data_IF_092598398685
#
_entry.id   IF_092598398685
#
_cell.length_a   1.000
_cell.length_b   1.000
_cell.length_c   1.000
_cell.angle_alpha   90.00
_cell.angle_beta   90.00
_cell.angle_gamma   90.00
#
_symmetry.space_group_name_H-M   'P 1'
#
loop_
_entity.id
_entity.type
_entity.pdbx_description
1 polymer ?
#
# COMPACT_ATOMS: atom_id res chain seq x y z
N UNK A 1 5.97 20.12 -14.79
CA UNK A 1 5.01 19.14 -14.80
C UNK A 1 3.81 18.94 -14.86
N UNK A 2 2.56 18.70 -16.04
CA UNK A 2 1.15 18.65 -16.36
C UNK A 2 0.87 18.67 -15.00
N UNK A 3 -0.33 19.66 -14.78
CA UNK A 3 -0.89 19.52 -12.87
C UNK A 3 -1.19 18.39 -12.50
N UNK A 4 -2.24 17.46 -13.61
CA UNK A 4 -2.54 16.12 -13.26
C UNK A 4 -1.63 15.13 -12.61
N UNK A 5 -0.43 15.12 -13.67
CA UNK A 5 0.61 13.82 -12.88
C UNK A 5 1.24 14.19 -11.52
N UNK A 6 0.81 15.74 -10.69
CA UNK A 6 1.71 15.67 -9.48
C UNK A 6 0.40 15.41 -8.67
N UNK A 7 -0.94 15.88 -8.74
CA UNK A 7 -1.89 14.72 -8.11
C UNK A 7 -2.37 13.68 -7.96
N UNK A 8 -1.62 12.76 -9.15
CA UNK A 8 -1.82 11.61 -9.32
C UNK A 8 -0.02 11.19 -8.74
N UNK A 9 0.83 11.88 -8.86
CA UNK A 9 2.28 11.45 -8.16
C UNK A 9 2.06 11.54 -6.85
N UNK A 10 1.20 12.48 -6.14
CA UNK A 10 1.19 12.79 -4.47
C UNK A 10 -0.22 11.53 -3.69
N UNK A 11 -1.14 11.64 -4.74
CA UNK A 11 -1.72 10.37 -3.91
C UNK A 11 -1.54 9.10 -4.44
N UNK A 12 -0.50 8.33 -5.36
CA UNK A 12 -0.12 6.97 -5.12
C UNK A 12 1.15 7.12 -4.41
N UNK A 13 2.05 8.70 -4.17
CA UNK A 13 2.88 8.42 -3.04
C UNK A 13 2.34 8.32 -1.79
N UNK A 14 1.08 8.78 -1.30
CA UNK A 14 0.26 8.60 -0.25
C UNK A 14 -0.19 7.22 0.46
N UNK A 15 -0.92 6.58 -0.95
CA UNK A 15 -1.20 5.49 -0.93
C UNK A 15 0.12 4.56 -0.73
N UNK A 16 1.33 4.36 -1.45
CA UNK A 16 2.41 4.23 -0.91
C UNK A 16 3.13 4.02 0.31
N UNK A 17 2.97 5.48 1.22
CA UNK A 17 3.74 6.01 2.30
C UNK A 17 2.87 5.62 3.46
N UNK A 18 1.32 4.95 3.06
CA UNK A 18 0.68 4.62 4.36
C UNK A 18 1.06 3.59 5.29
N UNK A 19 2.39 2.67 4.65
CA UNK A 19 3.17 1.92 5.69
C UNK A 19 3.44 2.23 6.75
N UNK A 20 3.84 3.73 6.58
CA UNK A 20 4.49 3.89 7.72
C UNK A 20 4.14 4.45 8.94
N UNK A 21 2.22 4.43 8.85
CA UNK A 21 1.32 4.50 9.67
C UNK A 21 1.35 6.42 10.09
N UNK A 22 0.84 6.04 11.46
CA UNK A 22 0.37 7.40 11.58
C UNK A 22 1.74 8.75 11.48
N UNK A 23 2.89 8.90 11.29
CA UNK A 23 4.37 9.29 10.68
C UNK A 23 4.02 10.00 9.49
N UNK A 24 3.01 9.06 8.55
CA UNK A 24 2.59 9.10 7.04
C UNK A 24 1.79 10.76 6.96
N UNK A 25 0.49 10.66 8.43
CA UNK A 25 -0.30 11.81 8.28
C UNK A 25 0.58 12.88 9.05
N UNK A 26 1.35 12.98 9.99
CA UNK A 26 2.18 14.56 10.78
C UNK A 26 2.72 14.56 9.21
N UNK A 27 3.90 14.19 8.32
CA UNK A 27 4.37 14.25 7.60
C UNK A 27 3.61 14.85 6.17
N UNK A 28 2.97 13.41 5.70
CA UNK A 28 2.58 13.86 3.89
C UNK A 28 1.42 14.71 3.84
N UNK A 29 0.86 15.46 4.81
CA UNK A 29 -0.39 16.36 4.55
C UNK A 29 -0.20 17.34 4.64
N UNK A 30 1.55 18.10 5.03
CA UNK A 30 2.56 19.44 5.22
C UNK A 30 2.90 19.22 4.47
N UNK A 31 3.20 18.36 3.69
CA UNK A 31 3.99 18.31 2.25
C UNK A 31 3.34 18.26 1.28
N UNK A 32 2.48 17.61 1.18
CA UNK A 32 1.52 17.44 -0.17
C UNK A 32 1.04 19.27 -0.39
N UNK A 33 0.46 20.28 0.98
CA UNK A 33 -0.02 21.15 0.67
C UNK A 33 1.50 22.30 -0.02
N UNK A 34 2.44 21.93 0.65
CA UNK A 34 3.75 23.12 0.20
C UNK A 34 3.48 22.28 -1.23
N UNK A 35 4.19 21.40 -2.04
CA UNK A 35 4.25 20.72 -3.30
C UNK A 35 2.90 21.06 -3.92
N UNK A 36 1.57 21.31 -3.93
CA UNK A 36 0.59 22.35 -4.69
C UNK A 36 1.37 23.86 -4.50
N UNK A 37 1.54 24.57 -3.45
CA UNK A 37 1.97 26.18 -3.32
C UNK A 37 3.38 26.01 -4.16
N UNK A 38 4.12 25.14 -4.53
CA UNK A 38 5.16 25.33 -5.39
C UNK A 38 4.97 25.29 -7.02
N UNK A 39 3.67 24.37 -6.94
CA UNK A 39 3.22 24.83 -8.02
C UNK A 39 2.26 25.30 -8.30
N UNK A 40 2.24 26.41 -7.67
CA UNK A 40 0.80 27.57 -8.19
C UNK A 40 -0.96 27.08 -8.19
N UNK A 41 -0.82 26.09 -7.00
CA UNK A 41 -1.69 25.54 -6.95
C UNK A 41 -2.45 25.19 -5.41
N UNK A 42 -3.88 25.25 -5.22
CA UNK A 42 -4.11 25.59 -3.42
C UNK A 42 -3.27 24.74 -2.59
N UNK A 43 -2.52 25.12 -1.87
CA UNK A 43 -2.06 24.37 -0.51
C UNK A 43 -3.22 23.61 -0.03
N UNK A 44 -4.34 23.85 0.40
CA UNK A 44 -5.43 23.31 0.89
C UNK A 44 -5.80 22.16 -0.28
N UNK A 45 -6.07 21.82 -1.20
CA UNK A 45 -6.30 20.37 -2.33
C UNK A 45 -4.57 20.05 -2.19
N UNK A 46 -3.80 20.00 -1.81
CA UNK A 46 -2.43 19.05 -1.55
C UNK A 46 -2.78 18.39 -0.51
N UNK A 47 -3.34 19.45 0.76
CA UNK A 47 -3.33 18.58 1.66
C UNK A 47 -4.32 17.47 2.20
N UNK A 48 -5.45 18.24 1.46
CA UNK A 48 -6.84 16.91 1.33
C UNK A 48 -6.27 15.85 0.14
N UNK A 49 -5.62 15.67 -0.83
CA UNK A 49 -5.24 14.70 -1.13
C UNK A 49 -4.04 13.95 -0.73
N UNK A 50 -3.21 14.30 -0.02
CA UNK A 50 -2.60 13.65 1.17
C UNK A 50 -3.42 13.15 2.16
N UNK A 51 -4.10 13.85 2.77
CA UNK A 51 -5.00 12.96 3.50
C UNK A 51 -5.91 12.09 2.79
N UNK A 52 -6.84 12.17 2.41
CA UNK A 52 -7.65 10.96 1.81
C UNK A 52 -6.75 9.84 1.02
N UNK A 53 -5.62 10.17 0.21
CA UNK A 53 -4.67 9.16 -0.30
C UNK A 53 -4.09 7.75 0.77
N UNK A 54 -3.52 8.28 1.91
CA UNK A 54 -3.13 7.96 3.18
C UNK A 54 -4.58 7.12 3.60
N UNK A 55 -6.03 7.25 4.04
CA UNK A 55 -6.73 7.17 4.44
C UNK A 55 -7.09 5.55 3.29
N UNK A 56 -7.04 6.30 1.85
CA UNK A 56 -7.26 4.90 1.11
C UNK A 56 -6.38 4.13 1.13
N UNK A 57 -4.75 4.23 1.37
CA UNK A 57 -4.01 3.31 1.16
C UNK A 57 -3.85 2.31 2.15
N UNK A 58 -4.71 2.47 3.77
CA UNK A 58 -5.23 1.60 4.39
C UNK A 58 -5.66 0.10 3.86
N UNK A 59 -6.56 0.01 3.09
CA UNK A 59 -7.30 -1.33 2.23
C UNK A 59 -6.86 -1.47 1.09
N UNK A 60 -6.38 0.05 0.09
CA UNK A 60 -6.16 -0.29 -1.35
C UNK A 60 -4.75 -0.29 -1.53
N UNK A 61 -3.96 -1.24 -0.92
CA UNK A 61 -2.55 -0.71 -1.13
C UNK A 61 -1.56 -1.53 -2.01
N UNK A 62 -0.78 -1.05 -2.82
CA UNK A 62 0.33 -2.05 -3.62
C UNK A 62 0.75 -2.74 -2.66
N UNK A 63 1.22 -3.27 -1.25
CA UNK A 63 2.31 -3.77 -0.50
C UNK A 63 1.11 -4.55 0.11
N UNK A 64 2.10 -5.49 0.92
CA UNK A 64 1.39 -6.28 1.96
C UNK A 64 1.38 -5.40 2.98
N UNK A 65 0.43 -5.87 4.16
CA UNK A 65 0.69 -4.94 5.18
C UNK A 65 -0.18 -6.03 6.54
N UNK A 66 0.19 -5.40 7.64
CA UNK A 66 -0.81 -6.08 8.84
C UNK A 66 -2.05 -6.05 8.39
N UNK A 67 -2.81 -5.30 7.84
CA UNK A 67 -4.25 -4.83 7.86
C UNK A 67 -4.50 -6.62 6.73
N UNK A 68 -3.91 -6.81 5.79
CA UNK A 68 -3.86 -7.93 5.34
C UNK A 68 -3.82 -9.51 6.37
N UNK A 69 -2.79 -9.41 7.00
CA UNK A 69 -2.86 -10.73 8.26
C UNK A 69 -3.95 -10.36 8.62
N UNK A 70 -4.14 -9.31 9.58
CA UNK A 70 -5.93 -9.22 9.75
C UNK A 70 -6.94 -9.77 9.36
N UNK A 71 -7.24 -9.59 8.30
CA UNK A 71 -8.13 -9.91 7.67
C UNK A 71 -8.21 -10.76 7.17
N UNK A 72 -6.92 -11.71 6.94
CA UNK A 72 -6.96 -13.19 6.40
C UNK A 72 -7.25 -13.88 7.83
N UNK A 73 -6.99 -14.27 9.27
CA UNK A 73 -6.69 -14.04 10.20
C UNK A 73 -8.82 -14.49 10.56
N UNK A 74 -9.40 -13.16 10.46
CA UNK A 74 -9.92 -13.38 10.61
C UNK A 74 -11.05 -13.62 10.08
N UNK A 75 -11.13 -13.91 8.14
CA UNK A 75 -11.44 -14.45 7.37
C UNK A 75 -11.52 -16.32 7.77
N UNK A 76 -10.41 -16.17 8.10
CA UNK A 76 -10.12 -17.94 8.24
C UNK A 76 -10.76 -18.38 9.72
N UNK A 77 -10.99 -17.15 10.97
CA UNK A 77 -12.08 -17.91 12.06
C UNK A 77 -13.63 -17.99 11.44
N UNK A 78 -13.68 -17.14 10.74
CA UNK A 78 -15.24 -16.87 10.10
C UNK A 78 -15.29 -18.56 8.92
N UNK A 79 -14.37 -18.45 8.51
CA UNK A 79 -14.47 -20.16 7.46
C UNK A 79 -14.56 -21.29 8.44
N UNK A 80 -13.85 -21.10 9.33
CA UNK A 80 -14.31 -22.11 10.38
C UNK A 80 -15.21 -22.34 11.21
N UNK A 81 -15.66 -21.32 11.36
CA UNK A 81 -17.21 -21.86 11.95
C UNK A 81 -18.44 -22.92 10.92
N UNK A 82 -18.31 -22.78 9.65
CA UNK A 82 -18.69 -24.40 8.70
C UNK A 82 -17.89 -25.25 8.83
N UNK A 83 -16.33 -24.98 8.42
CA UNK A 83 -15.50 -26.43 8.03
C UNK A 83 -14.06 -25.74 8.87
N UNK A 84 -13.72 -26.78 9.83
CA UNK A 84 -12.22 -26.47 10.35
C UNK A 84 -11.14 -26.77 9.24
N UNK A 85 -11.25 -26.85 7.81
CA UNK A 85 -10.27 -27.29 7.31
C UNK A 85 -9.63 -25.98 6.40
N UNK A 86 -10.35 -25.24 6.29
CA UNK A 86 -9.96 -23.67 5.30
C UNK A 86 -9.08 -22.88 5.91
N UNK A 87 -7.54 -22.66 5.58
CA UNK A 87 -6.81 -21.78 5.60
C UNK A 87 -6.97 -20.31 4.90
N UNK A 88 -6.57 -19.34 5.14
CA UNK A 88 -7.14 -18.33 4.00
C UNK A 88 -5.46 -17.34 4.22
N UNK A 89 -4.89 -17.31 3.22
CA UNK A 89 -3.57 -16.95 3.27
C UNK A 89 -3.15 -15.03 2.94
N UNK A 90 -2.47 -14.71 3.98
CA UNK A 90 -2.88 -13.19 3.72
C UNK A 90 -2.49 -12.87 2.45
N UNK A 91 -1.55 -12.79 1.62
CA UNK A 91 -1.62 -12.85 -0.03
C UNK A 91 -2.98 -12.88 -0.82
N UNK A 92 -3.90 -13.51 -0.15
CA UNK A 92 -5.37 -13.67 -1.52
C UNK A 92 -5.91 -12.86 -1.68
N UNK A 93 -5.91 -11.13 -0.88
CA UNK A 93 -6.27 -10.53 -1.56
C UNK A 93 -5.26 -9.26 -2.27
N UNK A 94 -4.45 -9.65 -2.64
CA UNK A 94 -2.65 -8.89 -2.58
C UNK A 94 -3.27 -8.30 -4.17
N UNK A 95 -3.37 -8.91 -5.53
CA UNK A 95 -3.92 -8.70 -6.53
C UNK A 95 -4.87 -7.42 -7.00
N UNK A 96 -6.07 -7.86 -6.12
CA UNK A 96 -7.18 -6.90 -5.54
C UNK A 96 -6.63 -5.88 -5.14
N UNK A 97 -5.48 -5.36 -4.06
CA UNK A 97 -4.90 -4.15 -3.54
C UNK A 97 -4.17 -3.42 -4.31
N UNK A 98 -3.58 -4.02 -5.37
CA UNK A 98 -2.48 -3.62 -5.87
C UNK A 98 -3.52 -3.13 -7.29
N UNK A 99 -4.11 -3.74 -7.96
CA UNK A 99 -4.99 -3.25 -8.89
C UNK A 99 -6.45 -1.74 -8.02
N UNK A 100 -6.41 -1.91 -7.40
CA UNK A 100 -7.20 -1.21 -6.41
C UNK A 100 -6.21 0.80 -5.74
N UNK A 101 -5.73 0.07 -6.00
CA UNK A 101 -4.00 1.62 -5.73
C UNK A 101 -3.96 2.20 -6.66
N UNK A 102 -3.98 1.52 -7.89
CA UNK A 102 -4.16 2.60 -9.20
C UNK A 102 -5.45 3.03 -9.45
N UNK A 103 -6.28 2.34 -9.57
CA UNK A 103 -7.68 2.70 -9.56
C UNK A 103 -8.60 3.71 -8.98
N UNK A 104 -8.00 4.02 -7.36
CA UNK A 104 -8.32 4.71 -6.39
C UNK A 104 -7.27 5.94 -6.94
N UNK A 105 -5.97 6.27 -7.12
CA UNK A 105 -5.18 7.12 -7.18
C UNK A 105 -5.72 7.78 -8.57
N UNK A 106 -6.18 7.19 -9.62
CA UNK A 106 -6.95 7.73 -10.68
C UNK A 106 -7.93 8.67 -10.31
N UNK A 107 -8.89 8.05 -9.84
CA UNK A 107 -10.14 8.15 -8.95
C UNK A 107 -9.79 9.67 -8.20
N UNK A 108 -9.18 9.88 -7.55
CA UNK A 108 -8.97 11.06 -6.46
C UNK A 108 -7.93 12.22 -7.57
N UNK A 109 -7.52 11.37 -8.37
CA UNK A 109 -6.95 12.82 -9.63
C UNK A 109 -8.45 13.05 -10.35
N UNK A 110 -9.07 12.62 -11.07
CA UNK A 110 -10.51 13.26 -11.76
C UNK A 110 -11.24 13.40 -10.49
N UNK A 111 -11.21 13.32 -9.49
CA UNK A 111 -12.27 13.97 -8.69
C UNK A 111 -11.67 15.25 -7.94
N UNK A 112 -10.32 15.37 -7.72
CA UNK A 112 -10.39 16.29 -7.40
C UNK A 112 -9.61 17.48 -8.69
N UNK A 113 -9.35 16.85 -10.01
CA UNK A 113 -8.80 17.56 -10.78
C UNK A 113 -9.96 18.47 -11.60
N UNK A 114 -11.33 17.72 -11.27
CA UNK A 114 -12.99 17.52 -12.05
C UNK A 114 -13.87 18.75 -11.46
N UNK A 115 -13.48 18.22 -9.80
CA UNK A 115 -14.38 18.70 -9.16
C UNK A 115 -14.08 19.57 -8.10
N UNK A 116 -12.97 19.52 -7.29
CA UNK A 116 -12.43 20.73 -6.43
C UNK A 116 -11.68 21.63 -7.18
N UNK A 117 -10.75 21.51 -7.63
CA UNK A 117 -10.23 22.56 -8.56
C UNK A 117 -10.99 23.47 -9.48
N UNK A 118 -12.26 22.97 -9.67
CA UNK A 118 -13.12 23.91 -10.46
C UNK A 118 -13.97 25.15 -9.14
N UNK A 119 -13.83 24.85 -7.90
CA UNK A 119 -14.54 25.74 -6.66
C UNK A 119 -14.16 26.66 -6.83
N UNK A 120 -14.69 28.09 -6.56
CA UNK A 120 -13.58 28.87 -6.43
C UNK A 120 -13.51 29.30 -4.74
N UNK A 121 -13.68 29.12 -3.98
CA UNK A 121 -13.45 28.69 -2.60
C UNK A 121 -11.78 28.29 -2.18
N UNK A 122 -11.07 27.58 -3.48
CA UNK A 122 -10.14 26.95 -3.00
C UNK A 122 -9.03 27.84 -4.27
N UNK A 123 -9.56 28.54 -4.99
CA UNK A 123 -8.48 29.97 -5.62
C UNK A 123 -7.53 29.78 -4.81
N UNK A 124 -5.94 29.88 -5.37
CA UNK A 124 -4.92 30.64 -4.36
C UNK A 124 -4.83 32.04 -3.80
N UNK A 125 -4.86 32.30 -2.72
CA UNK A 125 -4.90 33.80 -2.67
C UNK A 125 -3.49 34.11 -2.97
N UNK A 126 -3.22 35.20 -3.68
CA UNK A 126 -2.18 35.56 -3.83
C UNK A 126 -1.18 36.45 -2.96
N UNK A 127 -2.03 36.67 -1.59
CA UNK A 127 -1.75 37.07 -0.90
C UNK A 127 -0.62 35.95 0.11
N UNK A 128 -0.35 34.80 -0.47
CA UNK A 128 0.31 33.73 0.41
C UNK A 128 1.23 33.40 -0.82
N UNK A 129 1.34 33.77 -1.85
CA UNK A 129 2.36 33.57 -2.75
C UNK A 129 3.71 33.87 -2.28
N UNK A 130 3.83 34.77 -1.47
CA UNK A 130 5.06 35.51 -1.31
C UNK A 130 6.34 34.78 -0.68
N UNK A 131 6.17 33.46 -0.66
CA UNK A 131 6.89 32.32 0.42
C UNK A 131 7.04 31.09 -0.74
N UNK A 132 7.47 31.23 -1.90
CA UNK A 132 7.58 30.05 -2.78
C UNK A 132 9.70 29.82 -3.21
N UNK A 133 9.84 30.96 -2.27
CA UNK A 133 11.41 30.34 -2.20
C UNK A 133 11.70 29.20 -0.98
N UNK A 134 10.98 29.73 -0.02
CA UNK A 134 10.87 29.31 1.67
C UNK A 134 10.57 27.37 1.06
N UNK A 135 9.60 27.59 -0.13
CA UNK A 135 8.80 26.07 -0.03
C UNK A 135 9.52 25.44 -0.67
N UNK A 136 9.74 26.00 -1.98
CA UNK A 136 11.21 24.96 -2.83
C UNK A 136 12.47 24.84 -1.80
N UNK A 137 12.83 25.44 -0.99
CA UNK A 137 13.91 24.88 0.18
C UNK A 137 13.07 23.34 1.12
N UNK A 138 12.10 23.74 1.32
CA UNK A 138 11.48 22.42 1.65
C UNK A 138 11.19 21.33 1.33
N UNK A 139 11.35 21.48 -0.41
CA UNK A 139 10.89 20.56 -1.33
C UNK A 139 12.46 20.15 -1.71
N UNK A 140 13.62 20.86 -1.86
CA UNK A 140 14.92 20.69 -2.21
C UNK A 140 15.50 19.29 -1.50
N UNK A 141 15.73 18.10 -2.13
CA UNK A 141 16.46 17.07 -1.69
C UNK A 141 17.69 17.22 -1.63
N UNK A 142 18.69 17.61 0.14
CA UNK A 142 19.91 17.65 -0.15
C UNK A 142 20.94 16.39 -0.53
N UNK A 143 22.07 16.90 -1.37
CA UNK A 143 22.44 15.50 -1.50
C UNK A 143 22.98 14.48 -0.77
N UNK A 144 23.15 15.03 0.11
CA UNK A 144 23.36 13.82 1.49
C UNK A 144 22.35 12.82 2.14
N UNK A 145 20.63 13.45 1.46
CA UNK A 145 19.63 12.52 1.51
C UNK A 145 19.06 11.53 0.19
N UNK A 146 19.80 12.46 -0.89
CA UNK A 146 19.73 11.48 -2.07
C UNK A 146 20.85 10.42 -2.13
N UNK A 147 22.04 10.53 -1.93
CA UNK A 147 23.15 9.43 -1.35
C UNK A 147 22.38 8.10 -0.67
N UNK A 148 21.85 9.20 0.36
CA UNK A 148 21.04 7.72 1.48
C UNK A 148 20.11 7.02 0.96
N UNK A 149 19.31 8.03 -0.08
CA UNK A 149 18.16 7.27 -0.11
C UNK A 149 17.98 5.91 -1.28
N UNK A 150 19.59 6.31 -2.33
CA UNK A 150 20.02 5.29 -3.01
C UNK A 150 20.72 3.79 -2.24
N UNK A 151 21.64 4.25 -1.24
CA UNK A 151 22.09 3.25 -0.64
C UNK A 151 21.13 2.31 0.02
N UNK A 152 19.52 3.33 0.68
CA UNK A 152 18.67 2.73 1.07
C UNK A 152 18.16 0.94 0.31
N UNK A 153 17.59 2.50 -0.79
CA UNK A 153 17.09 1.37 -2.43
C UNK A 153 17.92 0.49 -2.61
N UNK A 154 19.44 0.26 -2.48
CA UNK A 154 20.36 -0.44 -2.39
C UNK A 154 20.22 -1.96 -1.46
N UNK A 155 20.24 -1.68 -0.43
CA UNK A 155 20.08 -2.06 0.79
C UNK A 155 18.74 -2.76 0.75
N UNK A 156 17.77 -2.46 0.37
CA UNK A 156 16.21 -3.11 0.08
C UNK A 156 16.13 -4.03 -1.20
N UNK A 157 16.86 -3.79 -2.36
CA UNK A 157 17.33 -4.38 -3.24
C UNK A 157 18.14 -5.99 -3.14
N UNK A 158 19.30 -5.72 -1.98
CA UNK A 158 19.78 -6.92 -1.64
C UNK A 158 19.11 -8.26 -0.70
N UNK A 159 18.55 -7.08 0.22
CA UNK A 159 17.64 -7.60 1.57
C UNK A 159 16.37 -8.70 0.31
N UNK A 160 15.91 -8.22 -0.23
CA UNK A 160 15.01 -9.33 -1.51
C UNK A 160 15.52 -10.35 -1.40
N UNK A 161 16.70 -10.05 -2.75
CA UNK A 161 17.54 -10.89 -3.77
C UNK A 161 17.98 -12.20 -2.84
N UNK A 162 19.00 -11.91 -1.40
CA UNK A 162 20.17 -13.01 -0.63
C UNK A 162 18.78 -13.80 -0.52
N UNK A 163 17.37 -13.55 0.25
CA UNK A 163 17.10 -15.03 0.95
C UNK A 163 16.71 -15.77 -0.85
N UNK A 164 16.03 -15.36 -1.77
CA UNK A 164 16.13 -15.92 -3.04
C UNK A 164 17.17 -16.79 -3.32
N UNK A 165 17.97 -16.19 -3.15
CA UNK A 165 19.64 -16.83 -3.98
C UNK A 165 20.35 -17.92 -2.71
N UNK A 166 19.78 -18.14 -1.83
CA UNK A 166 19.85 -19.33 -0.67
C UNK A 166 19.07 -20.44 -0.69
N UNK A 167 19.83 -21.36 -1.66
CA UNK A 167 18.79 -22.76 -1.72
C UNK A 167 18.29 -23.01 0.06
N UNK A 168 17.23 -23.59 0.22
CA UNK A 168 17.11 -23.51 1.60
C UNK A 168 18.02 -25.21 2.37
N UNK A 169 18.63 -24.50 3.06
CA UNK A 169 19.41 -25.46 3.81
C UNK A 169 18.45 -26.38 4.82
N UNK A 170 18.59 -27.47 3.99
CA UNK A 170 17.80 -28.60 4.38
C UNK A 170 16.71 -28.82 5.67
N UNK A 171 15.34 -28.41 4.98
CA UNK A 171 14.40 -28.90 6.55
C UNK A 171 13.26 -29.10 5.08
N UNK A 172 12.83 -30.68 5.33
CA UNK A 172 12.07 -31.08 4.66
C UNK A 172 10.63 -30.90 5.69
N UNK A 173 10.06 -29.77 5.30
CA UNK A 173 8.54 -29.83 4.71
C UNK A 173 8.27 -30.33 3.82
N UNK A 174 8.14 -31.57 3.52
CA UNK A 174 7.01 -31.93 2.73
C UNK A 174 5.73 -31.75 3.24
N UNK A 175 5.11 -31.25 2.16
CA UNK A 175 3.24 -31.30 2.03
C UNK A 175 2.99 -32.93 2.55
N UNK A 176 2.75 -32.93 3.84
CA UNK A 176 1.96 -34.02 4.60
C UNK A 176 0.56 -34.15 4.15
N UNK A 177 -0.39 -35.28 3.65
CA UNK A 177 -1.15 -34.98 3.72
C UNK A 177 -2.34 -34.25 2.82
N UNK A 178 -2.00 -34.93 1.35
CA UNK A 178 -3.49 -35.20 0.84
C UNK A 178 -3.30 -36.48 0.44
N UNK A 179 -4.06 -37.37 0.33
CA UNK A 179 -4.34 -38.63 -0.24
C UNK A 179 -4.86 -40.27 0.97
N UNK A 180 -5.27 -39.20 1.94
CA UNK A 180 -6.35 -40.32 2.93
C UNK A 180 -7.74 -40.35 2.16
N UNK A 181 -8.13 -40.62 1.09
CA UNK A 181 -9.47 -41.27 0.65
C UNK A 181 -9.87 -41.46 -0.51
N UNK A 182 -9.03 -42.84 -0.46
CA UNK A 182 -9.69 -44.42 -1.61
C UNK A 182 -10.47 -45.51 -0.60
N UNK A 183 -11.67 -45.38 -0.15
CA UNK A 183 -12.85 -46.38 0.47
C UNK A 183 -12.61 -47.65 -0.80
N UNK A 184 -12.46 -48.52 0.02
CA UNK A 184 -12.69 -49.73 -0.52
C UNK A 184 -13.61 -50.70 0.62
N UNK A 185 -14.92 -50.58 0.73
CA UNK A 185 -15.40 -51.61 1.26
C UNK A 185 -15.61 -52.75 0.82
N UNK A 186 -15.34 -54.06 1.31
CA UNK A 186 -16.08 -55.25 1.09
C UNK A 186 -15.29 -56.37 1.70
N UNK A 187 -15.67 -57.27 2.25
CA UNK A 187 -15.91 -58.70 2.66
C UNK A 187 -14.53 -59.59 3.15
N UNK A 188 -15.07 -60.27 4.35
CA UNK A 188 -14.21 -61.43 4.27
C UNK A 188 -14.40 -61.63 6.01
N UNK A 189 -15.02 -61.68 6.71
CA UNK A 189 -15.43 -63.19 7.68
C UNK A 189 -13.91 -63.99 8.30
N UNK A 190 -14.46 -64.16 9.54
CA UNK A 190 -13.79 -65.92 10.19
C UNK A 190 -12.46 -64.90 10.98
N UNK A 191 -12.63 -65.33 12.03
CA UNK A 191 -11.70 -66.23 13.29
C UNK A 191 -11.61 -65.23 14.44
N UNK A 192 -12.51 -65.60 15.43
CA UNK A 192 -12.25 -67.01 16.65
C UNK A 192 -10.94 -66.40 17.51
N UNK A 193 -11.73 -66.59 19.24
CA UNK A 193 -11.34 -66.81 20.15
C UNK A 193 -10.46 -65.75 20.59
#
# INVERSE_FOLDING_TARGET
>A
MPACYATFALSYAGLIGHVAGDAAYVTLIPLGGIAFRALGRSPILGAIVAFVSISAGYDGSPSLTTTDILLSTISTMAAQTIDPAPFITPTANYFFGLASSVLISLVITVVVEKFLAMRPDLEVDEHHVDNKDEDSSYLEVHPEAGRALKFVGLVSILFFTVPVGYPPIGGTNQVHETGLHHGTSRGGLDRVR
#
